data_IF_011766219444
#
_entry.id   IF_011766219444
#
_cell.length_a   1.000
_cell.length_b   1.000
_cell.length_c   1.000
_cell.angle_alpha   90.00
_cell.angle_beta   90.00
_cell.angle_gamma   90.00
#
_symmetry.space_group_name_H-M   'P 1'
#
loop_
_entity.id
_entity.type
_entity.pdbx_description
1 polymer ?
#
# COMPACT_ATOMS: atom_id res chain seq x y z
N UNK A 1 -8.35 9.71 10.91
CA UNK A 1 -6.72 9.01 10.17
C UNK A 1 -5.90 9.11 11.10
N UNK A 2 -5.28 8.10 11.44
CA UNK A 2 -4.08 8.06 12.10
C UNK A 2 -2.86 8.10 11.16
N UNK A 3 -1.73 8.74 11.50
CA UNK A 3 -0.59 9.23 10.83
C UNK A 3 0.36 8.05 10.28
N UNK A 4 0.39 7.78 8.76
CA UNK A 4 0.61 6.27 8.50
C UNK A 4 2.69 6.33 9.27
N UNK A 5 3.60 7.06 9.26
CA UNK A 5 4.68 6.75 10.43
C UNK A 5 3.88 6.00 11.80
N UNK A 6 3.12 6.39 12.25
CA UNK A 6 2.81 6.13 13.83
C UNK A 6 2.13 4.32 13.50
N UNK A 7 0.98 4.35 12.29
CA UNK A 7 0.64 2.83 12.39
C UNK A 7 1.95 1.81 12.51
N UNK A 8 3.14 2.58 11.45
CA UNK A 8 4.34 1.51 10.88
C UNK A 8 5.26 1.66 12.34
N UNK A 9 5.36 2.50 13.13
CA UNK A 9 5.66 2.57 13.95
C UNK A 9 5.30 1.47 15.49
N UNK A 10 3.83 1.69 15.45
CA UNK A 10 3.06 0.38 16.62
C UNK A 10 3.21 -1.21 16.11
N UNK A 11 4.24 -1.41 14.97
CA UNK A 11 4.85 -2.45 14.70
C UNK A 11 6.20 -2.20 14.87
N UNK A 12 6.99 -1.96 13.95
CA UNK A 12 8.57 -1.66 14.52
C UNK A 12 8.95 -1.54 15.56
N UNK A 13 8.30 -0.35 16.77
CA UNK A 13 8.39 0.87 17.77
C UNK A 13 9.60 1.23 17.02
N UNK A 14 10.36 1.35 17.70
CA UNK A 14 11.54 2.24 17.67
C UNK A 14 12.89 2.01 17.50
N UNK A 15 13.43 0.53 15.93
CA UNK A 15 13.60 0.16 14.88
C UNK A 15 14.32 1.21 14.06
N UNK A 16 16.10 1.66 14.18
CA UNK A 16 16.25 2.63 13.75
C UNK A 16 16.46 2.00 11.99
N UNK A 17 15.23 2.38 11.30
CA UNK A 17 15.08 2.04 9.93
C UNK A 17 14.30 3.24 9.45
N UNK A 18 14.49 3.99 8.55
CA UNK A 18 14.15 5.08 7.69
C UNK A 18 12.58 4.21 7.17
N UNK A 19 11.16 4.66 7.96
CA UNK A 19 9.64 4.33 7.88
C UNK A 19 9.53 5.11 6.43
N UNK A 20 9.89 6.25 6.46
CA UNK A 20 9.34 7.30 5.39
C UNK A 20 9.01 6.98 4.06
N UNK A 21 9.17 5.94 3.53
CA UNK A 21 9.31 5.38 2.30
C UNK A 21 8.19 4.95 1.99
N UNK A 22 7.98 4.09 2.94
CA UNK A 22 6.87 3.19 3.35
C UNK A 22 5.27 3.89 3.47
N UNK A 23 5.97 4.76 4.58
CA UNK A 23 5.10 5.74 4.93
C UNK A 23 4.02 6.27 3.96
N UNK A 24 4.94 7.48 2.62
CA UNK A 24 4.37 7.90 1.76
C UNK A 24 3.81 7.23 1.09
N UNK A 25 3.92 5.26 0.61
CA UNK A 25 3.25 4.99 -0.08
C UNK A 25 2.39 4.50 0.42
N UNK A 26 1.95 4.15 1.53
CA UNK A 26 1.08 3.87 2.49
C UNK A 26 -0.39 5.55 2.21
N UNK A 27 0.27 6.70 2.26
CA UNK A 27 -0.66 7.92 2.39
C UNK A 27 -1.13 7.85 1.02
N UNK A 28 -0.42 7.47 -0.14
CA UNK A 28 -0.90 7.51 -1.28
C UNK A 28 -1.46 5.91 -1.46
N UNK A 29 -2.08 5.65 -0.70
CA UNK A 29 -2.75 4.32 -1.17
C UNK A 29 -4.10 4.83 0.00
N UNK A 30 -3.95 5.24 0.74
CA UNK A 30 -5.28 5.98 1.51
C UNK A 30 -6.00 6.95 0.68
N UNK A 31 -5.38 7.47 -0.23
CA UNK A 31 -5.90 8.82 -1.49
C UNK A 31 -6.55 8.08 -1.87
N UNK A 32 -5.95 7.26 -2.47
CA UNK A 32 -5.99 6.53 -3.63
C UNK A 32 -7.73 5.69 -3.30
N UNK A 33 -7.56 4.59 -2.39
CA UNK A 33 -8.40 4.00 -1.54
C UNK A 33 -10.25 4.54 -1.63
N UNK A 34 -9.45 5.25 -0.37
CA UNK A 34 -10.73 5.43 0.71
C UNK A 34 -11.14 7.06 0.22
N UNK A 35 -10.37 8.05 -0.53
CA UNK A 35 -10.94 9.29 -0.42
C UNK A 35 -11.23 9.37 -2.23
N UNK A 36 -11.08 8.62 -2.93
CA UNK A 36 -10.61 8.67 -4.25
C UNK A 36 -11.87 7.38 -4.79
N UNK A 37 -11.96 6.40 -3.93
CA UNK A 37 -12.96 5.15 -4.14
C UNK A 37 -12.37 4.66 -5.14
N UNK A 38 -10.78 4.29 -5.43
CA UNK A 38 -10.20 3.34 -6.77
C UNK A 38 -9.82 2.29 -6.10
N UNK A 39 -10.37 1.05 -7.09
CA UNK A 39 -10.34 0.02 -6.68
C UNK A 39 -8.89 -0.62 -6.10
N UNK A 40 -8.66 -1.72 -6.04
CA UNK A 40 -7.16 -1.94 -5.51
C UNK A 40 -6.29 -2.97 -6.70
N UNK A 41 -7.25 -3.07 -7.78
CA UNK A 41 -6.60 -3.50 -9.03
C UNK A 41 -6.65 -3.28 -9.91
N UNK A 42 -6.83 -1.57 -9.69
CA UNK A 42 -6.58 -0.37 -10.70
C UNK A 42 -5.41 0.52 -10.24
N UNK A 43 -5.00 0.43 -9.15
CA UNK A 43 -4.03 1.29 -8.55
C UNK A 43 -2.58 0.33 -9.35
N UNK A 44 -1.94 1.33 -10.15
CA UNK A 44 -0.82 1.48 -10.57
C UNK A 44 0.12 1.57 -9.96
N UNK A 45 0.61 0.59 -8.90
CA UNK A 45 1.43 0.45 -7.66
C UNK A 45 2.72 1.60 -8.10
N UNK A 46 3.83 1.01 -9.10
CA UNK A 46 5.12 1.71 -9.42
C UNK A 46 4.52 3.21 -9.75
N UNK A 47 3.84 3.57 -10.27
CA UNK A 47 3.87 5.21 -10.58
C UNK A 47 3.06 5.68 -9.70
N UNK A 48 2.02 4.84 -9.33
CA UNK A 48 1.00 5.83 -7.97
C UNK A 48 1.43 5.58 -6.33
N UNK A 49 2.10 5.08 -6.15
CA UNK A 49 2.27 4.95 -4.80
C UNK A 49 4.11 4.98 -4.72
N UNK A 50 5.08 3.94 -5.48
CA UNK A 50 6.81 4.18 -5.48
C UNK A 50 6.83 5.21 -6.02
N UNK A 51 6.72 6.01 -6.90
CA UNK A 51 7.04 7.06 -7.79
C UNK A 51 6.10 8.49 -6.44
N UNK A 52 5.20 8.06 -6.46
CA UNK A 52 4.78 9.42 -5.25
C UNK A 52 5.62 9.72 -4.01
N UNK A 53 5.82 8.09 -3.57
CA UNK A 53 6.69 8.05 -2.65
C UNK A 53 7.94 8.80 -2.51
N UNK A 54 8.23 8.54 -3.75
CA UNK A 54 9.93 8.84 -4.18
C UNK A 54 9.96 10.50 -4.45
N UNK A 55 8.85 10.90 -5.02
CA UNK A 55 8.98 12.56 -4.72
C UNK A 55 8.80 13.30 -3.55
N UNK A 56 7.77 12.66 -2.72
CA UNK A 56 8.12 13.01 -0.90
C UNK A 56 8.57 12.90 -0.15
N UNK A 57 9.83 12.27 -0.64
CA UNK A 57 11.07 11.98 -0.10
C UNK A 57 11.97 13.10 -0.74
N UNK A 58 12.80 13.65 1.08
CA UNK A 58 13.91 14.73 0.87
C UNK A 58 14.62 14.15 -0.73
N UNK A 59 15.35 15.18 -1.02
CA UNK A 59 16.81 15.24 -2.73
C UNK A 59 17.93 14.39 -1.34
N UNK A 60 18.21 13.77 -2.07
CA UNK A 60 19.47 13.15 -1.55
C UNK A 60 20.35 13.74 -2.28
N UNK A 61 22.06 13.61 -1.60
CA UNK A 61 22.99 14.15 -2.12
C UNK A 61 23.05 14.41 -3.84
N UNK A 62 22.56 13.41 -4.56
CA UNK A 62 22.70 13.48 -5.73
C UNK A 62 21.28 13.60 -6.83
N UNK A 63 20.41 14.25 -5.68
CA UNK A 63 19.26 14.86 -6.14
C UNK A 63 18.06 14.35 -6.00
N UNK A 64 16.79 14.09 -7.19
CA UNK A 64 15.91 13.34 -6.84
C UNK A 64 15.89 12.27 -6.31
N UNK A 65 15.00 11.26 -5.46
CA UNK A 65 15.60 9.89 -5.17
C UNK A 65 14.90 9.32 -6.41
N UNK A 66 15.46 7.96 -6.56
CA UNK A 66 15.15 6.78 -7.72
C UNK A 66 14.08 6.12 -7.86
N UNK A 67 13.07 6.11 -8.14
CA UNK A 67 12.06 5.14 -7.97
C UNK A 67 12.58 3.84 -7.63
N UNK A 68 13.44 3.69 -8.41
CA UNK A 68 14.15 2.00 -7.99
C UNK A 68 14.60 2.07 -6.61
N UNK A 69 15.15 2.88 -6.36
CA UNK A 69 15.77 2.70 -4.94
C UNK A 69 14.73 3.02 -3.98
N UNK A 70 13.98 3.87 -3.80
CA UNK A 70 12.54 3.89 -3.31
C UNK A 70 11.79 2.78 -3.10
N UNK A 71 11.76 1.87 -4.32
CA UNK A 71 10.63 0.69 -3.99
C UNK A 71 11.47 -0.36 -3.35
N UNK A 72 12.70 -0.70 -3.65
CA UNK A 72 13.81 -0.99 -2.43
C UNK A 72 13.28 -1.52 -1.16
N UNK A 73 13.46 0.33 -0.58
CA UNK A 73 13.32 0.68 0.17
C UNK A 73 12.05 0.25 1.48
N UNK A 74 10.57 0.70 0.62
CA UNK A 74 9.37 0.43 0.72
C UNK A 74 9.36 -1.44 0.99
N UNK A 75 9.79 -2.14 -0.05
CA UNK A 75 9.89 -3.88 -0.11
C UNK A 75 10.52 -4.28 1.40
N UNK A 76 11.87 -3.80 1.89
CA UNK A 76 12.93 -4.05 3.10
C UNK A 76 11.46 -3.34 4.19
N UNK A 77 10.95 -2.19 4.25
CA UNK A 77 10.17 -2.19 5.62
C UNK A 77 8.65 -3.06 5.48
N UNK A 78 8.34 -3.14 4.58
CA UNK A 78 7.37 -3.85 4.24
C UNK A 78 7.25 -5.21 4.97
N UNK A 79 8.23 -5.47 4.58
CA UNK A 79 8.64 -7.50 4.91
C UNK A 79 9.38 -7.39 6.59
N UNK A 80 9.85 -6.44 6.75
CA UNK A 80 10.07 -5.98 8.24
C UNK A 80 8.79 -5.85 9.18
N UNK A 81 8.04 -4.94 8.75
CA UNK A 81 6.58 -5.07 9.18
C UNK A 81 6.01 -6.79 9.52
N UNK A 82 6.12 -7.36 8.39
CA UNK A 82 5.35 -8.34 8.79
C UNK A 82 6.20 -9.81 9.48
N UNK A 83 7.40 -9.16 9.18
CA UNK A 83 8.55 -10.16 10.11
C UNK A 83 8.21 -10.14 11.82
N UNK A 84 7.81 -8.88 11.67
CA UNK A 84 8.05 -8.02 13.52
C UNK A 84 6.42 -8.70 13.46
N UNK A 85 5.31 -8.60 13.01
CA UNK A 85 4.11 -9.11 12.97
C UNK A 85 3.86 -10.67 13.51
N UNK A 86 5.00 -11.45 12.51
CA UNK A 86 5.08 -12.71 12.88
C UNK A 86 5.91 -13.08 13.93
N UNK A 87 6.90 -12.04 14.24
CA UNK A 87 7.51 -12.70 15.30
C UNK A 87 7.08 -12.36 17.02
N UNK A 88 6.04 -11.40 16.68
CA UNK A 88 5.01 -10.96 18.22
C UNK A 88 4.10 -11.70 18.44
N UNK A 89 3.36 -12.15 17.41
CA UNK A 89 2.20 -13.16 17.22
C UNK A 89 1.58 -12.10 16.97
N UNK A 90 1.34 -10.90 16.09
CA UNK A 90 0.18 -9.87 16.40
C UNK A 90 -0.23 -9.76 14.64
N UNK A 91 0.12 -10.80 13.99
CA UNK A 91 -0.53 -11.23 12.29
C UNK A 91 -2.49 -10.67 12.78
N UNK A 92 -2.76 -11.55 13.65
CA UNK A 92 -4.55 -11.67 13.14
C UNK A 92 -4.66 -9.69 13.84
N UNK A 93 -4.08 -9.37 15.10
CA UNK A 93 -4.94 -8.55 15.53
C UNK A 93 -4.65 -7.65 14.68
N UNK A 94 -3.15 -7.07 13.90
CA UNK A 94 -3.28 -5.99 12.28
C UNK A 94 -3.64 -6.55 11.31
N UNK A 95 -3.96 -7.37 10.78
CA UNK A 95 -4.38 -7.69 9.57
C UNK A 95 -6.43 -7.93 10.02
N UNK A 96 -6.57 -8.57 11.03
CA UNK A 96 -8.43 -8.65 11.46
C UNK A 96 -8.54 -10.73 11.14
N UNK A 97 -7.22 -11.23 10.69
CA UNK A 97 -7.71 -12.54 10.17
C UNK A 97 -6.34 -13.02 10.36
N UNK A 98 -5.95 -14.74 10.54
CA UNK A 98 -4.92 -15.29 10.81
C UNK A 98 -3.86 -15.34 9.13
N UNK A 99 -2.53 -15.04 9.18
CA UNK A 99 -2.55 -15.73 8.00
C UNK A 99 -0.77 -16.06 8.20
N UNK A 100 -0.70 -17.16 7.02
CA UNK A 100 0.82 -17.80 7.27
C UNK A 100 1.73 -17.19 5.81
N UNK A 101 1.42 -16.81 5.08
CA UNK A 101 2.07 -16.56 4.18
C UNK A 101 2.33 -14.45 4.54
N UNK A 102 3.86 -14.44 3.70
CA UNK A 102 4.35 -13.03 3.47
C UNK A 102 3.64 -12.72 2.39
N UNK A 103 2.92 -11.25 2.57
CA UNK A 103 2.58 -10.37 1.53
C UNK A 103 3.22 -9.79 0.65
N UNK A 104 2.77 -9.43 -0.16
CA UNK A 104 3.44 -9.10 -1.28
C UNK A 104 3.18 -7.28 -0.66
N UNK A 105 4.40 -6.88 -0.95
CA UNK A 105 4.63 -5.57 -0.19
C UNK A 105 3.58 -4.57 -0.57
N UNK A 106 2.84 -4.28 -1.60
CA UNK A 106 1.47 -4.02 -2.22
C UNK A 106 0.36 -4.02 -1.43
N UNK A 107 0.42 -5.51 -1.06
CA UNK A 107 -1.01 -6.22 0.21
C UNK A 107 -0.39 -5.29 1.41
N UNK A 108 0.45 -5.14 1.74
CA UNK A 108 1.14 -4.57 3.31
C UNK A 108 0.98 -3.28 3.35
N UNK A 109 1.54 -2.42 2.25
CA UNK A 109 0.45 -0.99 1.67
C UNK A 109 -1.28 -0.94 1.88
N UNK A 110 -1.70 -1.63 1.78
CA UNK A 110 -3.62 -1.40 1.73
C UNK A 110 -3.83 -1.89 3.60
N UNK A 111 -2.88 -2.71 4.00
CA UNK A 111 -3.40 -3.40 5.13
C UNK A 111 -3.10 -1.94 5.94
N UNK A 112 -2.29 -1.44 6.00
CA UNK A 112 -1.76 -0.25 6.67
C UNK A 112 -2.69 0.83 6.30
N UNK A 113 -3.05 0.99 5.06
CA UNK A 113 -3.39 1.63 4.43
C UNK A 113 -5.05 1.77 5.54
N UNK A 114 -5.74 0.71 5.76
CA UNK A 114 -7.04 0.32 6.19
C UNK A 114 -6.65 1.20 7.87
N UNK A 115 -5.60 0.89 8.45
CA UNK A 115 -5.49 0.90 9.91
C UNK A 115 -5.33 2.34 10.08
N UNK A 116 -4.98 2.97 8.99
CA UNK A 116 -4.25 4.39 9.18
C UNK A 116 -5.46 5.20 8.98
N UNK A 117 -6.46 4.36 7.70
CA UNK A 117 -7.86 5.82 7.33
C UNK A 117 -8.99 5.31 8.45
N UNK A 118 -9.18 4.20 8.92
CA UNK A 118 -10.59 3.51 9.43
C UNK A 118 -10.17 3.53 11.37
N UNK A 119 -9.00 3.12 11.49
CA UNK A 119 -8.15 2.82 12.42
C UNK A 119 -9.00 1.20 12.93
N UNK A 120 -9.34 0.68 12.24
CA UNK A 120 -9.33 -0.88 11.94
C UNK A 120 -8.25 -1.81 11.34
N UNK A 121 -8.68 -2.84 11.34
CA UNK A 121 -7.70 -4.33 10.68
C UNK A 121 -8.74 -4.19 9.17
N UNK A 122 -7.58 -4.46 7.87
CA UNK A 122 -7.88 -4.57 6.62
C UNK A 122 -9.34 -5.39 6.67
N UNK A 123 -9.17 -6.32 6.90
CA UNK A 123 -9.95 -7.64 6.97
C UNK A 123 -11.50 -7.15 7.54
N UNK A 124 -11.27 -6.80 8.65
CA UNK A 124 -12.56 -6.26 9.39
C UNK A 124 -12.89 -5.05 8.62
N UNK A 125 -12.18 -4.48 8.19
CA UNK A 125 -12.66 -2.97 7.19
C UNK A 125 -13.49 -3.52 5.88
N UNK A 126 -13.18 -4.28 5.44
CA UNK A 126 -13.52 -5.48 4.16
C UNK A 126 -15.25 -6.07 4.79
N UNK A 127 -15.23 -6.57 5.57
CA UNK A 127 -16.18 -6.91 6.39
C UNK A 127 -17.34 -6.14 6.48
N UNK A 128 -16.78 -5.26 6.92
CA UNK A 128 -17.70 -3.85 7.29
C UNK A 128 -18.28 -2.90 6.10
N UNK A 129 -17.59 -3.22 4.98
CA UNK A 129 -18.07 -2.72 3.59
C UNK A 129 -17.24 -1.69 3.23
N UNK A 130 -16.58 -0.95 4.03
CA UNK A 130 -15.70 0.13 4.09
C UNK A 130 -14.83 -0.20 2.62
N UNK A 131 -14.52 -0.87 2.65
CA UNK A 131 -13.00 -0.96 1.35
C UNK A 131 -14.15 -1.96 0.06
N UNK A 132 -14.40 -1.21 -1.10
CA UNK A 132 -14.70 -1.16 -1.89
C UNK A 132 -14.33 -3.12 -3.00
N UNK A 133 -14.80 -3.89 -2.79
CA UNK A 133 -13.96 -5.31 -3.05
C UNK A 133 -14.24 -5.41 -4.29
N UNK A 134 -14.72 -4.11 -5.43
CA UNK A 134 -15.30 -4.84 -7.29
C UNK A 134 -15.05 -3.19 -7.60
N UNK A 135 -14.64 -2.77 -8.59
CA UNK A 135 -15.25 -1.87 -9.45
C UNK A 135 -16.53 -2.60 -10.17
N UNK A 136 -17.78 -1.74 -10.52
CA UNK A 136 -18.72 -3.03 -10.65
C UNK A 136 -17.93 -2.76 -12.69
N UNK A 137 -17.98 -4.25 -13.06
CA UNK A 137 -16.70 -4.38 -14.13
C UNK A 137 -18.05 -4.50 -15.53
N UNK A 138 -19.08 -3.83 -14.88
CA UNK A 138 -20.51 -3.75 -16.18
C UNK A 138 -20.51 -2.73 -17.13
N UNK A 139 -19.36 -1.58 -16.63
CA UNK A 139 -19.09 -0.39 -17.16
C UNK A 139 -18.21 -0.35 -18.33
N UNK A 140 -17.20 -1.58 -18.48
CA UNK A 140 -16.02 -1.44 -19.67
C UNK A 140 -16.66 -1.54 -20.84
N UNK A 141 -16.84 -0.67 -21.70
CA UNK A 141 -16.79 -0.37 -22.67
C UNK A 141 -15.43 -1.66 -23.63
N UNK A 142 -15.94 -2.59 -24.63
CA UNK A 142 -14.85 -3.08 -25.07
C UNK A 142 -14.08 -2.22 -25.77
N UNK A 143 -12.80 -2.47 -25.55
CA UNK A 143 -11.73 -1.45 -26.17
C UNK A 143 -12.06 -1.67 -27.52
N UNK A 144 -12.21 -0.66 -28.46
CA UNK A 144 -12.53 -1.23 -29.65
C UNK A 144 -11.26 -1.56 -30.85
N UNK A 145 -11.33 -2.75 -31.20
CA UNK A 145 -10.28 -3.34 -31.84
C UNK A 145 -10.18 -2.89 -33.10
N UNK A 146 -8.78 -2.30 -32.99
CA UNK A 146 -8.05 -1.91 -33.72
C UNK A 146 -7.73 -2.34 -34.78
N UNK A 147 -8.71 -2.03 -35.89
CA UNK A 147 -8.66 -2.68 -37.26
C UNK A 147 -7.34 -3.31 -37.95
N UNK A 148 -6.86 -3.90 -38.49
CA UNK A 148 -6.24 -4.67 -39.31
C UNK A 148 -6.00 -3.53 -40.55
N UNK A 149 -4.69 -2.63 -41.02
CA UNK A 149 -4.42 -2.65 -42.43
C UNK A 149 -4.30 -3.59 -42.75
N UNK A 150 -4.70 -3.96 -43.74
CA UNK A 150 -4.42 -5.38 -45.49
C UNK A 150 -2.87 -4.59 -45.95
N UNK A 151 -2.07 -5.17 -46.42
CA UNK A 151 -1.81 -4.77 -47.41
C UNK A 151 -2.13 -4.47 -48.86
#
# INVERSE_FOLDING_TARGET
MKNSQTVIRSILGTADVDIRPLAYAVDAAVELMFRQGIPEDDIAVTKELYAKAAERLPKGKKGKRSVKTVTKQIQRVANACWDTLVREGMVEHHLGRPRKTIPAPREMIFYLASQAYWEIPYFQAMEEGKIPLFSPQENRKPASSRRKKKD
#
